data_IF_471713661228
#
_entry.id   IF_471713661228
#
_cell.length_a   1.000
_cell.length_b   1.000
_cell.length_c   1.000
_cell.angle_alpha   90.00
_cell.angle_beta   90.00
_cell.angle_gamma   90.00
#
_symmetry.space_group_name_H-M   'P 1'
#
loop_
_entity.id
_entity.type
_entity.pdbx_description
1 polymer ?
#
# COMPACT_ATOMS: atom_id res chain seq x y z
N UNK A 1 3.58 2.36 5.42
CA UNK A 1 3.54 1.12 3.76
C UNK A 1 2.32 0.91 4.05
N UNK A 2 1.29 0.45 3.29
CA UNK A 2 -0.36 -0.21 3.45
C UNK A 2 -0.24 -1.45 2.45
N UNK A 3 -0.38 -2.64 2.72
CA UNK A 3 0.25 -3.61 2.52
C UNK A 3 -0.77 -4.90 2.74
N UNK A 4 -1.24 -5.75 1.93
CA UNK A 4 -2.42 -6.94 2.26
C UNK A 4 -2.05 -8.41 1.60
N UNK A 5 -1.31 -8.35 0.73
CA UNK A 5 -1.00 -9.54 -0.10
C UNK A 5 0.13 -10.14 -0.04
N UNK A 6 1.17 -11.03 -0.86
CA UNK A 6 1.92 -11.53 -0.85
C UNK A 6 3.19 -10.79 -0.63
N UNK A 7 3.24 -9.51 -1.24
CA UNK A 7 3.94 -8.39 -1.10
C UNK A 7 4.16 -8.44 0.39
N UNK A 8 4.00 -8.96 1.62
CA UNK A 8 4.47 -8.23 2.72
C UNK A 8 5.97 -8.86 3.55
N UNK A 9 6.27 -9.48 2.58
CA UNK A 9 8.21 -10.25 3.17
C UNK A 9 8.86 -8.74 2.46
N UNK A 10 8.25 -8.66 1.50
CA UNK A 10 9.19 -7.59 0.68
C UNK A 10 8.79 -6.06 1.02
N UNK A 11 8.25 -6.35 1.75
CA UNK A 11 8.00 -4.84 2.34
C UNK A 11 8.84 -4.73 3.58
N UNK A 12 8.40 -6.03 4.25
CA UNK A 12 9.66 -6.14 5.33
C UNK A 12 10.61 -5.52 5.42
N UNK A 13 11.24 -6.69 4.36
CA UNK A 13 12.76 -6.27 3.36
C UNK A 13 13.36 -5.15 3.14
N UNK A 14 12.14 -4.27 2.31
CA UNK A 14 12.15 -2.86 2.47
C UNK A 14 12.43 -1.69 3.26
N UNK A 15 11.50 -2.26 4.51
CA UNK A 15 11.85 -1.98 5.74
C UNK A 15 13.28 -1.90 6.30
N UNK A 16 13.91 -2.49 6.39
CA UNK A 16 15.22 -3.17 6.92
C UNK A 16 16.01 -1.93 5.89
N UNK A 17 16.19 -2.13 4.88
CA UNK A 17 16.94 -0.97 3.99
C UNK A 17 16.92 0.26 3.92
N UNK A 18 15.76 0.38 3.67
CA UNK A 18 15.74 1.79 4.19
C UNK A 18 15.23 2.21 6.08
N UNK A 19 15.62 1.67 7.19
CA UNK A 19 16.30 2.02 8.45
C UNK A 19 17.87 2.09 8.01
N UNK A 20 18.69 1.47 7.46
CA UNK A 20 19.97 1.63 7.15
C UNK A 20 20.22 3.18 6.94
N UNK A 21 19.19 3.52 5.62
CA UNK A 21 19.85 5.02 5.45
C UNK A 21 18.69 6.16 6.00
N UNK A 22 18.51 5.69 7.33
CA UNK A 22 17.87 6.41 8.53
C UNK A 22 16.47 7.04 8.39
N UNK A 23 15.76 5.92 7.64
CA UNK A 23 14.23 6.25 6.95
C UNK A 23 13.47 5.41 8.06
N UNK A 24 12.96 5.85 8.85
CA UNK A 24 11.81 5.48 9.55
C UNK A 24 10.45 5.07 9.06
N UNK A 25 9.66 3.18 9.02
CA UNK A 25 8.76 3.16 8.54
C UNK A 25 7.65 2.46 9.10
N UNK A 26 6.49 2.37 9.05
CA UNK A 26 5.54 2.12 9.67
C UNK A 26 4.47 0.95 8.76
N UNK A 27 4.92 0.04 8.90
CA UNK A 27 4.11 -1.09 7.60
C UNK A 27 2.53 -1.45 8.67
N UNK A 28 1.56 -1.24 7.80
CA UNK A 28 0.22 -1.46 8.19
C UNK A 28 -0.39 -2.80 6.76
N UNK A 29 -0.66 -4.03 7.52
CA UNK A 29 -0.97 -5.22 7.27
C UNK A 29 -2.59 -5.38 7.00
N UNK A 30 -3.16 -4.70 6.05
CA UNK A 30 -4.71 -4.64 6.44
C UNK A 30 -5.04 -6.18 6.29
N UNK A 31 -4.61 -7.41 5.44
CA UNK A 31 -4.91 -9.05 5.27
C UNK A 31 -5.68 -8.87 4.65
N UNK A 32 -6.59 -8.00 4.59
CA UNK A 32 -8.21 -8.24 3.29
C UNK A 32 -8.21 -6.96 3.00
N UNK A 33 -8.54 -6.45 1.96
CA UNK A 33 -8.83 -5.19 0.94
C UNK A 33 -10.42 -4.98 1.07
N UNK A 34 -11.02 -6.53 1.51
CA UNK A 34 -12.24 -5.55 1.78
C UNK A 34 -12.93 -6.68 3.36
N UNK A 35 -13.60 -6.54 4.07
CA UNK A 35 -13.73 -4.95 4.18
C UNK A 35 -12.71 -4.03 4.98
N UNK A 36 -12.94 -2.97 4.41
CA UNK A 36 -11.83 -1.93 4.43
C UNK A 36 -11.50 -1.02 5.75
N UNK A 37 -10.56 -1.74 6.46
CA UNK A 37 -10.29 -0.96 8.08
C UNK A 37 -10.00 0.26 8.13
N UNK A 38 -11.16 1.17 8.16
CA UNK A 38 -10.54 2.42 8.04
C UNK A 38 -10.07 2.75 9.62
N UNK A 39 -10.20 2.09 10.11
CA UNK A 39 -9.93 2.81 12.05
C UNK A 39 -8.26 2.47 11.89
N UNK A 40 -7.64 1.39 12.09
CA UNK A 40 -6.74 0.66 11.73
C UNK A 40 -5.79 2.25 10.80
N UNK A 41 -6.09 2.65 10.02
CA UNK A 41 -5.47 3.39 8.49
C UNK A 41 -5.42 5.23 9.24
N UNK A 42 -6.89 5.49 9.46
CA UNK A 42 -6.98 6.45 10.32
C UNK A 42 -5.68 7.40 10.56
N UNK A 43 -4.80 6.91 11.71
CA UNK A 43 -4.17 7.66 12.43
C UNK A 43 -3.15 7.69 11.60
N UNK A 44 -2.54 7.12 10.67
CA UNK A 44 -1.20 6.82 9.93
C UNK A 44 -1.78 7.64 8.91
N UNK A 45 -3.21 8.26 8.30
CA UNK A 45 -2.94 8.84 7.96
C UNK A 45 -2.78 10.64 8.30
N UNK A 46 -2.88 10.67 9.44
CA UNK A 46 -2.78 11.80 9.91
C UNK A 46 -0.89 12.40 10.41
N UNK A 47 -0.66 11.28 11.03
CA UNK A 47 0.89 11.24 11.50
C UNK A 47 2.24 10.85 10.27
N UNK A 48 1.54 10.34 9.20
CA UNK A 48 2.68 10.49 7.82
C UNK A 48 2.37 11.53 6.91
N UNK A 49 3.28 12.34 6.15
CA UNK A 49 3.53 12.94 4.95
C UNK A 49 3.17 12.12 3.85
N UNK A 50 3.70 10.73 4.31
CA UNK A 50 4.11 9.92 2.67
C UNK A 50 3.10 8.58 2.94
N UNK A 51 2.33 8.77 2.75
CA UNK A 51 1.57 7.01 2.29
C UNK A 51 1.71 5.63 1.25
N UNK A 52 2.55 4.75 1.16
CA UNK A 52 3.37 3.99 0.80
C UNK A 52 2.25 2.72 0.10
N UNK A 53 1.66 2.71 -0.87
CA UNK A 53 0.31 1.65 -1.03
C UNK A 53 1.55 0.48 -1.95
N UNK A 54 1.44 -1.00 -1.66
CA UNK A 54 2.25 -1.72 -2.32
C UNK A 54 1.25 -3.26 -2.31
N UNK A 55 1.17 -3.47 -3.96
CA UNK A 55 0.35 -4.54 -3.88
C UNK A 55 0.45 -5.44 -4.99
N UNK A 56 0.56 -6.39 -5.25
CA UNK A 56 0.62 -7.40 -6.39
C UNK A 56 -0.49 -7.87 -7.37
N UNK A 57 -1.57 -6.70 -7.23
CA UNK A 57 -2.50 -7.06 -8.30
C UNK A 57 -2.33 -5.54 -9.31
N UNK A 58 -3.59 -4.97 -9.45
CA UNK A 58 -3.38 -4.00 -10.76
C UNK A 58 -3.91 -2.30 -9.98
N UNK A 59 -2.94 -1.38 -9.98
CA UNK A 59 -3.49 0.03 -9.53
C UNK A 59 -4.93 0.02 -9.41
N UNK A 60 -5.49 -0.02 -10.88
CA UNK A 60 -6.80 -0.04 -10.92
C UNK A 60 -7.81 -0.80 -10.65
N UNK A 61 -8.85 -0.72 -9.12
CA UNK A 61 -9.17 -1.19 -8.95
C UNK A 61 -8.94 -2.24 -7.15
N UNK A 62 -7.43 -1.67 -7.13
CA UNK A 62 -6.48 -2.18 -6.03
C UNK A 62 -6.58 -1.62 -4.92
N UNK A 63 -5.93 -1.80 -4.26
CA UNK A 63 -5.51 -1.09 -2.94
C UNK A 63 -5.60 0.28 -2.74
N UNK A 64 -4.44 1.05 -3.90
CA UNK A 64 -4.40 2.18 -4.10
C UNK A 64 -5.65 2.91 -4.51
N UNK A 65 -6.81 2.30 -5.30
CA UNK A 65 -8.37 2.46 -5.67
C UNK A 65 -9.07 3.29 -4.80
N UNK A 66 -8.80 1.92 -3.83
CA UNK A 66 -9.77 1.70 -2.51
C UNK A 66 -9.54 2.13 -1.45
N UNK A 67 -7.99 3.37 -1.16
CA UNK A 67 -7.47 3.87 -0.52
C UNK A 67 -8.22 5.44 -0.86
N UNK A 68 -7.87 5.58 -2.33
CA UNK A 68 -8.22 6.93 -2.53
C UNK A 68 -10.23 7.04 -2.99
N UNK A 69 -10.94 6.01 -2.57
CA UNK A 69 -12.65 6.30 -2.41
C UNK A 69 -12.46 6.69 -1.10
N UNK A 70 -11.89 6.05 0.30
CA UNK A 70 -11.83 6.29 1.64
C UNK A 70 -11.84 7.70 1.59
N UNK A 71 -10.68 8.14 1.54
CA UNK A 71 -10.14 9.73 1.29
C UNK A 71 -10.89 10.17 1.29
N UNK A 72 -11.83 10.23 -0.83
CA UNK A 72 -12.79 11.00 -0.94
C UNK A 72 -13.99 11.05 -0.13
N UNK A 73 -14.69 9.97 0.11
CA UNK A 73 -15.76 9.80 1.09
C UNK A 73 -15.66 10.57 2.41
N UNK A 74 -14.29 11.07 2.74
CA UNK A 74 -14.38 11.72 4.18
C UNK A 74 -13.30 12.89 3.86
N UNK A 75 -13.53 13.85 2.52
CA UNK A 75 -13.19 14.75 2.47
C UNK A 75 -11.08 14.87 2.17
N UNK A 76 -10.61 13.93 2.52
CA UNK A 76 -9.41 13.90 2.98
C UNK A 76 -8.68 13.84 1.34
N UNK A 77 -7.91 14.62 1.55
CA UNK A 77 -6.28 13.92 0.80
C UNK A 77 -4.90 13.76 1.06
N UNK A 78 -4.16 12.61 0.69
CA UNK A 78 -2.82 12.07 1.48
C UNK A 78 -1.85 12.62 0.07
N UNK A 79 -0.65 12.73 0.26
CA UNK A 79 0.29 12.47 -0.54
C UNK A 79 0.58 10.67 -0.16
N UNK A 80 0.65 10.09 -1.82
CA UNK A 80 0.24 8.85 -1.83
C UNK A 80 0.87 8.54 -3.19
N UNK A 81 2.01 7.36 -2.30
CA UNK A 81 2.82 6.57 -3.64
C UNK A 81 2.54 5.30 -3.90
N UNK A 82 1.89 4.90 -4.97
CA UNK A 82 1.24 3.56 -5.39
C UNK A 82 2.28 2.43 -6.23
N UNK A 83 2.68 0.96 -5.29
CA UNK A 83 3.41 0.29 -6.12
C UNK A 83 2.52 -0.93 -6.21
N UNK A 84 2.23 -1.19 -8.08
CA UNK A 84 1.52 -2.16 -8.38
C UNK A 84 1.68 -2.63 -9.44
N UNK A 85 1.34 -3.15 -10.32
CA UNK A 85 1.01 -4.08 -11.64
C UNK A 85 0.80 -2.84 -12.27
N UNK A 86 1.55 -2.45 -13.56
CA UNK A 86 0.96 -1.64 -14.65
C UNK A 86 0.76 -2.02 -15.35
N UNK A 87 -0.77 -2.64 -15.93
CA UNK A 87 -1.88 -3.18 -16.16
C UNK A 87 -1.56 -4.14 -17.43
N UNK A 88 -0.44 -4.80 -16.95
CA UNK A 88 -0.07 -5.64 -17.78
C UNK A 88 0.08 -7.31 -16.80
N UNK A 89 -0.70 -8.56 -17.51
CA UNK A 89 -1.08 -9.45 -16.78
C UNK A 89 0.83 -9.98 -16.93
N UNK A 90 0.96 -11.06 -15.94
CA UNK A 90 2.12 -11.91 -16.11
C UNK A 90 2.60 -12.58 -16.94
N UNK A 91 3.61 -12.75 -18.58
CA UNK A 91 3.58 -13.30 -19.33
C UNK A 91 4.15 -14.85 -18.69
N UNK A 92 3.42 -15.83 -19.01
CA UNK A 92 3.83 -16.93 -18.57
C UNK A 92 5.41 -17.02 -19.69
N UNK A 93 6.81 -17.43 -18.46
CA UNK A 93 7.71 -18.25 -19.29
C UNK A 93 7.58 -19.39 -20.02
N UNK A 94 8.02 -19.14 -21.19
CA UNK A 94 7.72 -20.81 -22.21
C UNK A 94 8.67 -21.66 -21.54
N UNK A 95 8.36 -22.49 -21.28
CA UNK A 95 9.24 -23.75 -21.17
C UNK A 95 9.99 -24.10 -22.03
#
# INVERSE_FOLDING_TARGET
>A
MLVYDLSFNQVQYAKNILETIGVSIRILNLRFINPFDAEIIRPALEEYKLVVTVEDNFLIGGLYSILAEFLLKNRKTTHTLPFALKERWFKPALL
#
